data_IF_829666454966
#
_entry.id   IF_829666454966
#
_cell.length_a   1.000
_cell.length_b   1.000
_cell.length_c   1.000
_cell.angle_alpha   90.00
_cell.angle_beta   90.00
_cell.angle_gamma   90.00
#
_symmetry.space_group_name_H-M   'P 1'
#
loop_
_entity.id
_entity.type
_entity.pdbx_description
1 polymer ?
#
# COMPACT_ATOMS: atom_id res chain seq x y z
N UNK A 1 19.81 8.28 29.37
CA UNK A 1 18.30 8.49 30.31
C UNK A 1 17.61 8.09 29.36
N UNK A 2 16.59 7.62 29.31
CA UNK A 2 15.26 6.78 28.84
C UNK A 2 14.18 8.16 28.47
N UNK A 3 13.96 9.19 27.28
CA UNK A 3 13.00 9.96 27.54
C UNK A 3 11.97 9.09 27.02
N UNK A 4 11.04 8.46 27.76
CA UNK A 4 9.64 7.93 27.87
C UNK A 4 8.95 8.79 26.71
N UNK A 5 8.89 8.29 25.50
CA UNK A 5 7.66 8.95 24.70
C UNK A 5 6.32 9.42 25.33
N UNK A 6 6.26 10.42 25.41
CA UNK A 6 4.75 10.55 26.04
C UNK A 6 3.48 9.97 25.19
N UNK A 7 2.72 8.95 26.30
CA UNK A 7 1.66 8.24 26.22
C UNK A 7 0.82 9.11 24.96
N UNK A 8 0.68 8.36 23.65
CA UNK A 8 0.02 8.72 22.45
C UNK A 8 -1.14 9.32 22.65
N UNK A 9 -1.85 11.03 23.11
CA UNK A 9 -2.69 10.66 23.26
C UNK A 9 -3.88 11.22 21.96
N UNK A 10 -4.78 10.01 21.82
CA UNK A 10 -5.90 10.00 20.43
C UNK A 10 -6.64 11.16 20.43
N UNK A 11 -7.07 12.32 19.92
CA UNK A 11 -7.97 12.76 20.05
C UNK A 11 -9.16 12.09 19.28
N UNK A 12 -10.10 11.27 19.37
CA UNK A 12 -11.14 10.03 19.22
C UNK A 12 -12.40 11.31 18.43
N UNK A 13 -12.60 12.40 19.54
CA UNK A 13 -14.09 13.58 18.72
C UNK A 13 -12.86 14.31 17.59
N UNK A 14 -12.02 14.20 17.19
CA UNK A 14 -11.52 15.17 16.14
C UNK A 14 -11.28 13.89 14.66
N UNK A 15 -12.31 14.24 13.78
CA UNK A 15 -11.78 13.39 12.37
C UNK A 15 -10.56 13.47 11.91
N UNK A 16 -10.08 14.92 11.96
CA UNK A 16 -8.71 14.91 10.71
C UNK A 16 -7.16 14.71 12.06
N UNK A 17 -7.63 14.60 13.32
CA UNK A 17 -6.73 13.65 14.36
C UNK A 17 -6.96 12.10 13.78
N UNK A 18 -7.95 11.56 13.72
CA UNK A 18 -8.31 10.06 13.71
C UNK A 18 -7.50 9.90 12.15
N UNK A 19 -7.54 10.61 11.02
CA UNK A 19 -6.82 10.99 9.85
C UNK A 19 -5.81 10.52 9.54
N UNK A 20 -5.17 11.24 10.29
CA UNK A 20 -3.36 11.47 10.55
C UNK A 20 -3.16 10.55 11.30
N UNK A 21 -3.61 9.99 12.55
CA UNK A 21 -3.35 8.67 13.25
C UNK A 21 -3.29 7.54 12.20
N UNK A 22 -4.55 7.25 11.42
CA UNK A 22 -4.40 6.32 10.31
C UNK A 22 -3.19 6.52 9.43
N UNK A 23 -2.61 7.40 8.83
CA UNK A 23 -1.64 8.21 7.55
C UNK A 23 -0.70 7.09 8.33
N UNK A 24 0.03 8.18 9.87
CA UNK A 24 1.08 7.32 10.65
C UNK A 24 1.15 5.61 10.96
N UNK A 25 -0.19 5.35 11.47
CA UNK A 25 -0.17 3.73 11.62
C UNK A 25 -0.45 2.84 9.97
N UNK A 26 -0.22 3.20 9.08
CA UNK A 26 -0.55 2.47 7.71
C UNK A 26 0.54 2.72 7.27
N UNK A 27 1.32 3.78 7.40
CA UNK A 27 2.56 4.38 6.87
C UNK A 27 2.32 5.21 5.09
N UNK A 28 1.26 5.28 5.06
CA UNK A 28 0.49 5.84 3.53
C UNK A 28 -1.14 6.35 3.82
N UNK A 29 -1.41 7.33 2.44
CA UNK A 29 -2.81 7.75 2.70
C UNK A 29 -3.88 6.62 2.49
N UNK A 30 -4.31 6.73 3.59
CA UNK A 30 -6.12 5.69 3.01
C UNK A 30 -6.79 5.96 2.32
N UNK A 31 -6.91 5.17 1.16
CA UNK A 31 -7.82 5.30 -0.29
C UNK A 31 -9.01 4.27 0.05
N UNK A 32 -9.99 5.09 -0.26
CA UNK A 32 -11.16 4.20 -0.95
C UNK A 32 -11.59 2.76 0.76
N UNK A 33 -11.62 3.40 1.58
CA UNK A 33 -11.38 2.85 2.40
C UNK A 33 -12.52 2.82 3.89
N UNK A 34 -12.74 1.23 4.37
CA UNK A 34 -13.34 1.72 5.99
C UNK A 34 -11.85 1.61 6.57
N UNK A 35 -11.71 2.29 7.51
CA UNK A 35 -10.44 1.85 8.75
C UNK A 35 -11.10 1.66 9.77
N UNK A 36 -11.02 0.87 10.64
CA UNK A 36 -11.39 0.71 12.04
C UNK A 36 -10.12 0.84 13.15
N UNK A 37 -10.00 1.86 14.11
CA UNK A 37 -8.93 1.72 15.23
C UNK A 37 -9.44 1.57 16.24
N UNK A 38 -8.70 0.17 16.99
CA UNK A 38 -9.35 -0.76 17.93
C UNK A 38 -9.11 0.37 19.14
N UNK A 39 -9.41 0.15 20.13
CA UNK A 39 -8.92 1.11 21.21
C UNK A 39 -10.00 -0.26 22.45
N UNK A 40 -8.35 0.61 23.94
CA UNK A 40 -9.50 -0.04 24.66
C UNK A 40 -9.97 0.66 25.92
N UNK A 41 -10.85 0.91 26.12
CA UNK A 41 -11.88 1.76 27.68
C UNK A 41 -11.62 3.63 26.30
N UNK A 42 -11.46 3.57 25.06
CA UNK A 42 -11.43 4.91 24.25
C UNK A 42 -10.15 5.20 24.21
N UNK A 43 -9.45 4.98 25.34
CA UNK A 43 -7.73 5.48 25.36
C UNK A 43 -6.62 5.03 24.61
N UNK A 44 -6.30 3.72 24.33
CA UNK A 44 -5.45 3.40 23.96
C UNK A 44 -6.01 2.40 22.65
N UNK A 45 -5.04 2.87 21.49
CA UNK A 45 -4.96 1.81 20.45
C UNK A 45 -4.02 0.76 20.04
N UNK A 46 -4.38 -0.33 20.04
CA UNK A 46 -3.66 -1.50 20.25
C UNK A 46 -3.21 -1.91 18.61
N UNK A 47 -4.12 -1.58 17.73
CA UNK A 47 -3.93 -2.30 16.42
C UNK A 47 -5.33 -1.60 15.74
N UNK A 48 -4.70 -1.38 14.24
CA UNK A 48 -6.04 -0.53 13.27
C UNK A 48 -6.04 -1.59 11.93
N UNK A 49 -7.16 -2.24 11.37
CA UNK A 49 -7.22 -2.54 10.29
C UNK A 49 -7.70 -1.99 9.26
N UNK A 50 -7.57 -2.07 7.62
CA UNK A 50 -8.05 -1.30 6.89
C UNK A 50 -8.86 -2.42 5.80
N UNK A 51 -10.09 -1.41 5.61
CA UNK A 51 -11.09 -2.79 4.19
C UNK A 51 -11.23 -1.78 3.14
N UNK A 52 -11.14 -2.48 1.46
CA UNK A 52 -11.54 -1.69 0.77
C UNK A 52 -12.68 -1.21 0.86
N UNK A 53 -13.21 -0.57 0.29
CA UNK A 53 -14.91 -0.26 0.44
C UNK A 53 -15.90 -0.59 -0.77
N UNK A 54 -14.76 -1.04 -1.77
CA UNK A 54 -15.22 -2.18 -2.88
C UNK A 54 -15.63 -3.78 -2.40
N UNK A 55 -14.99 -4.06 -1.40
CA UNK A 55 -14.80 -5.06 -0.89
C UNK A 55 -15.88 -5.46 0.14
N UNK A 56 -16.81 -4.39 0.95
CA UNK A 56 -17.59 -4.61 1.44
C UNK A 56 -18.72 -3.63 1.42
N UNK A 57 -19.41 -4.69 0.13
CA UNK A 57 -20.77 -4.46 -0.64
C UNK A 57 -21.68 -4.51 -0.01
N UNK A 58 -22.60 -3.28 0.78
CA UNK A 58 -24.07 -3.78 0.86
C UNK A 58 -25.11 -4.06 -0.04
N UNK A 59 -24.96 -5.40 -1.14
CA UNK A 59 -25.84 -5.13 -1.69
C UNK A 59 -27.19 -6.26 -1.35
N UNK A 60 -28.25 -5.20 -0.76
CA UNK A 60 -29.42 -5.53 -0.26
C UNK A 60 -29.45 -6.21 1.16
N UNK A 61 -28.54 -6.21 1.66
CA UNK A 61 -28.37 -6.51 3.07
C UNK A 61 -27.23 -5.45 3.85
N UNK A 62 -28.27 -4.59 4.83
CA UNK A 62 -27.69 -3.78 5.68
C UNK A 62 -26.31 -4.00 6.30
N UNK A 63 -25.41 -5.06 6.60
CA UNK A 63 -24.39 -5.89 7.07
C UNK A 63 -23.46 -6.16 5.84
N UNK A 64 -22.29 -4.93 6.12
CA UNK A 64 -21.45 -5.67 5.38
C UNK A 64 -20.59 -6.58 5.46
N UNK A 65 -20.47 -7.03 4.27
CA UNK A 65 -20.23 -8.31 3.96
C UNK A 65 -18.13 -8.24 4.70
N UNK A 66 -18.01 -9.30 5.75
CA UNK A 66 -16.78 -9.38 6.31
C UNK A 66 -16.44 -8.15 7.36
N UNK A 67 -17.57 -7.00 7.47
CA UNK A 67 -16.96 -6.94 8.94
C UNK A 67 -16.75 -7.15 10.01
N UNK A 68 -17.50 -8.56 10.20
CA UNK A 68 -17.49 -9.27 11.33
C UNK A 68 -16.35 -10.21 11.63
N UNK A 69 -15.57 -9.80 10.20
CA UNK A 69 -14.05 -10.61 10.66
C UNK A 69 -12.88 -9.68 11.50
N UNK A 70 -13.38 -8.34 10.97
CA UNK A 70 -12.33 -7.20 11.35
C UNK A 70 -12.69 -6.73 13.09
N UNK A 71 -13.97 -7.04 13.07
CA UNK A 71 -14.27 -6.75 14.19
C UNK A 71 -14.34 -7.75 15.26
N UNK A 72 -14.03 -8.74 14.41
CA UNK A 72 -13.07 -10.24 15.58
C UNK A 72 -11.76 -10.38 15.90
N UNK A 73 -11.26 -9.88 14.43
CA UNK A 73 -9.68 -9.20 14.98
C UNK A 73 -9.17 -8.23 16.22
N UNK A 74 -10.04 -7.15 15.59
CA UNK A 74 -9.83 -6.26 17.18
C UNK A 74 -9.68 -7.11 18.55
N UNK A 75 -11.46 -7.33 18.55
CA UNK A 75 -11.69 -8.17 19.70
C UNK A 75 -10.61 -9.42 20.10
N UNK A 76 -9.66 -10.05 19.20
CA UNK A 76 -8.95 -11.22 19.89
C UNK A 76 -7.80 -10.63 19.99
N UNK A 77 -7.33 -9.17 19.66
CA UNK A 77 -6.05 -8.14 19.94
C UNK A 77 -7.10 -7.21 21.38
N UNK A 78 -7.50 -7.43 22.18
CA UNK A 78 -8.10 -7.08 23.20
C UNK A 78 -8.96 -5.90 23.26
N UNK A 79 -9.01 -5.32 21.72
CA UNK A 79 -9.88 -4.05 22.17
C UNK A 79 -11.56 -4.40 22.40
N UNK A 80 -11.50 -3.19 23.06
CA UNK A 80 -13.62 -2.95 23.49
C UNK A 80 -14.37 -2.52 22.62
N UNK A 81 -13.56 -1.80 21.36
CA UNK A 81 -14.34 -1.30 20.46
C UNK A 81 -13.12 -0.28 19.77
N UNK A 82 -13.52 0.37 18.53
CA UNK A 82 -13.10 1.02 17.43
C UNK A 82 -13.90 2.42 17.26
N UNK A 83 -12.76 3.47 16.92
CA UNK A 83 -13.39 4.46 15.95
C UNK A 83 -13.08 4.12 14.88
N UNK A 84 -14.01 4.84 13.85
CA UNK A 84 -14.72 3.69 12.42
C UNK A 84 -14.32 5.06 11.73
N UNK A 85 -13.61 5.37 10.41
CA UNK A 85 -13.48 5.82 9.20
C UNK A 85 -13.89 5.80 7.93
N UNK A 86 -14.65 5.78 7.19
CA UNK A 86 -15.26 5.23 6.20
C UNK A 86 -14.69 6.63 5.09
N UNK A 87 -13.50 6.46 4.09
CA UNK A 87 -12.54 7.23 3.49
C UNK A 87 -13.02 7.15 2.32
N UNK A 88 -13.45 8.00 1.16
CA UNK A 88 -14.11 8.12 -0.20
C UNK A 88 -12.83 9.14 -0.84
N UNK A 89 -12.33 8.34 -1.75
CA UNK A 89 -11.27 9.43 -2.34
C UNK A 89 -9.86 9.19 -1.26
N UNK A 90 -9.16 10.02 -1.17
CA UNK A 90 -8.28 10.73 0.74
C UNK A 90 -9.25 11.38 1.55
N UNK A 91 -10.55 11.53 1.28
CA UNK A 91 -11.16 12.25 2.27
C UNK A 91 -10.67 13.77 2.06
N UNK A 92 -9.72 14.29 1.78
CA UNK A 92 -9.44 15.69 1.77
C UNK A 92 -9.29 16.57 0.33
N UNK A 93 -9.15 15.72 -0.76
CA UNK A 93 -9.11 16.46 -1.86
C UNK A 93 -10.83 15.93 -2.29
N UNK A 94 -11.41 16.97 -3.35
CA UNK A 94 -12.26 17.09 -4.45
C UNK A 94 -12.14 15.84 -4.70
N UNK A 95 -12.87 14.42 -5.18
CA UNK A 95 -12.67 13.43 -5.99
C UNK A 95 -12.10 13.17 -7.28
N UNK A 96 -10.99 13.17 -7.65
CA UNK A 96 -10.35 13.75 -8.86
C UNK A 96 -11.21 12.25 -9.77
N UNK A 97 -12.18 11.99 -9.73
CA UNK A 97 -13.03 10.95 -10.79
C UNK A 97 -13.79 12.18 -12.20
N UNK A 98 -14.49 11.23 -12.88
CA UNK A 98 -15.49 11.66 -13.62
C UNK A 98 -16.48 11.80 -12.51
N UNK A 99 -17.70 13.32 -12.55
CA UNK A 99 -18.66 13.56 -11.86
C UNK A 99 -19.32 12.71 -10.97
N UNK A 100 -19.82 11.39 -12.04
CA UNK A 100 -20.67 10.12 -11.76
C UNK A 100 -20.08 9.51 -11.15
N UNK A 101 -18.72 9.25 -10.77
CA UNK A 101 -17.84 7.95 -10.02
C UNK A 101 -17.30 8.37 -8.64
N UNK A 102 -17.24 9.82 -8.72
CA UNK A 102 -17.19 10.72 -7.58
C UNK A 102 -17.81 10.36 -6.36
N UNK A 103 -19.11 11.01 -6.77
CA UNK A 103 -20.80 10.80 -6.43
C UNK A 103 -20.83 9.24 -5.79
N UNK A 104 -20.77 8.23 -6.57
CA UNK A 104 -20.58 6.90 -5.95
C UNK A 104 -19.90 6.47 -5.20
N UNK A 105 -18.62 6.65 -4.86
CA UNK A 105 -17.97 6.47 -4.12
C UNK A 105 -18.00 7.28 -2.79
N UNK A 106 -18.58 8.39 -2.67
CA UNK A 106 -19.25 9.07 -1.49
C UNK A 106 -20.57 8.44 -0.90
N UNK A 107 -21.15 8.23 -1.85
CA UNK A 107 -22.78 7.52 -1.50
C UNK A 107 -22.09 5.66 -0.90
N UNK A 108 -21.31 5.56 -1.66
CA UNK A 108 -21.04 3.88 -0.89
C UNK A 108 -20.10 4.20 0.26
N UNK A 109 -19.52 5.09 0.06
CA UNK A 109 -18.37 5.57 1.77
C UNK A 109 -19.50 5.24 3.00
N UNK A 110 -20.80 6.27 2.66
CA UNK A 110 -22.23 6.69 3.06
C UNK A 110 -22.67 5.05 3.31
N UNK A 111 -22.72 4.39 2.87
CA UNK A 111 -23.79 3.31 3.03
C UNK A 111 -23.09 2.55 4.05
N UNK A 112 -21.64 2.09 3.86
CA UNK A 112 -20.94 1.30 4.85
C UNK A 112 -20.84 1.62 6.00
N UNK A 113 -20.64 3.45 6.14
CA UNK A 113 -20.84 3.78 7.26
C UNK A 113 -22.27 3.25 8.09
N UNK A 114 -23.49 4.04 7.48
CA UNK A 114 -24.77 3.26 7.91
C UNK A 114 -24.66 1.42 8.33
N UNK A 115 -23.91 1.09 7.65
CA UNK A 115 -23.75 -0.63 7.93
C UNK A 115 -22.87 -1.05 8.95
N UNK A 116 -22.21 -0.52 9.01
CA UNK A 116 -21.46 0.02 10.37
C UNK A 116 -21.48 -0.33 11.58
N UNK A 117 -22.54 1.19 11.42
CA UNK A 117 -22.97 1.51 12.78
C UNK A 117 -24.08 0.70 13.25
N UNK A 118 -25.25 -0.05 12.39
CA UNK A 118 -26.00 -0.67 12.52
C UNK A 118 -25.39 -1.93 13.05
N UNK A 119 -24.77 -3.12 12.24
CA UNK A 119 -24.60 -3.55 12.87
C UNK A 119 -23.73 -3.41 14.36
N UNK A 120 -22.94 -2.61 14.75
CA UNK A 120 -22.26 -2.59 15.87
C UNK A 120 -23.53 -2.82 17.11
N UNK A 121 -24.83 -1.86 16.86
CA UNK A 121 -25.82 -2.09 17.56
C UNK A 121 -26.48 -3.42 17.74
N UNK A 122 -26.39 -4.20 16.62
CA UNK A 122 -27.36 -5.38 16.72
C UNK A 122 -25.99 -6.68 17.34
N UNK A 123 -24.81 -6.76 17.72
CA UNK A 123 -24.18 -6.73 18.69
C UNK A 123 -23.99 -7.37 20.00
N UNK A 124 -25.36 -6.68 20.91
CA UNK A 124 -25.30 -6.97 21.82
C UNK A 124 -25.53 -8.17 22.79
N UNK A 125 -25.96 -8.54 23.78
CA UNK A 125 -25.16 -7.98 25.04
C UNK A 125 -23.11 -8.04 25.16
N UNK A 126 -22.90 -8.93 24.45
CA UNK A 126 -21.14 -8.51 24.03
C UNK A 126 -20.39 -7.60 23.27
N UNK A 127 -21.56 -6.68 23.02
CA UNK A 127 -21.26 -5.51 21.90
C UNK A 127 -19.50 -5.23 21.78
N UNK A 128 -18.98 -5.27 20.39
CA UNK A 128 -18.11 -4.31 19.79
C UNK A 128 -18.12 -2.77 20.23
N UNK A 129 -17.84 -1.85 21.00
CA UNK A 129 -18.11 -0.47 21.05
C UNK A 129 -18.11 0.05 19.93
N UNK A 130 -18.66 0.67 18.57
CA UNK A 130 -18.52 1.70 17.34
C UNK A 130 -19.64 2.51 17.47
N UNK A 131 -19.38 3.40 18.56
CA UNK A 131 -20.35 4.74 18.86
C UNK A 131 -20.78 5.31 17.77
N UNK A 132 -20.03 5.83 16.57
CA UNK A 132 -19.78 6.36 15.44
C UNK A 132 -19.03 6.40 14.66
N UNK A 133 -19.07 6.61 12.95
CA UNK A 133 -18.24 6.36 11.99
C UNK A 133 -18.35 7.63 11.45
N UNK A 134 -17.03 8.17 11.27
CA UNK A 134 -17.09 9.24 10.23
C UNK A 134 -17.10 9.01 8.61
N UNK A 135 -17.29 9.61 7.84
CA UNK A 135 -17.64 9.44 6.54
C UNK A 135 -16.24 10.81 6.22
N UNK A 136 -15.41 10.28 5.25
CA UNK A 136 -14.64 11.13 4.77
C UNK A 136 -14.17 11.45 3.63
N UNK A 137 -14.67 12.89 3.03
CA UNK A 137 -14.98 13.22 1.62
C UNK A 137 -14.68 14.42 0.97
N UNK A 138 -14.31 15.21 0.57
CA UNK A 138 -14.33 16.03 -0.62
C UNK A 138 -13.60 17.47 0.96
N UNK A 139 -12.80 16.85 1.38
CA UNK A 139 -12.19 18.06 2.78
C UNK A 139 -13.63 18.11 3.43
N UNK A 140 -14.11 17.23 3.95
CA UNK A 140 -15.35 17.29 4.88
C UNK A 140 -15.51 15.66 5.77
N UNK A 141 -16.01 15.86 6.75
CA UNK A 141 -16.35 15.36 7.82
C UNK A 141 -17.68 14.89 8.02
N UNK A 142 -18.44 13.96 8.02
CA UNK A 142 -20.22 13.33 7.90
C UNK A 142 -19.96 12.55 9.06
N UNK A 143 -20.46 12.90 10.21
CA UNK A 143 -20.57 12.01 11.44
C UNK A 143 -22.06 11.22 11.24
N UNK A 144 -22.05 9.74 10.71
CA UNK A 144 -22.87 8.73 11.73
C UNK A 144 -22.85 7.97 12.98
N UNK A 145 -23.67 8.20 13.37
CA UNK A 145 -24.29 7.73 14.94
C UNK A 145 -25.65 7.12 15.39
N UNK A 146 -25.74 6.40 16.11
CA UNK A 146 -27.18 5.52 16.18
C UNK A 146 -27.80 6.47 17.62
N UNK A 147 -28.55 6.84 17.64
CA UNK A 147 -29.39 7.23 18.54
C UNK A 147 -30.01 6.24 19.57
N UNK A 148 -30.03 5.44 20.83
CA UNK A 148 -31.49 4.87 21.03
C UNK A 148 -32.15 5.65 21.96
N UNK A 149 -33.86 5.62 21.14
CA UNK A 149 -34.48 5.75 21.99
C UNK A 149 -34.91 5.26 23.91
N UNK A 150 -35.82 6.10 23.91
CA UNK A 150 -36.15 5.62 25.63
C UNK A 150 -37.11 4.46 25.88
N UNK A 151 -37.13 3.70 24.29
CA UNK A 151 -37.92 2.48 24.13
C UNK A 151 -36.87 1.63 23.82
N UNK A 152 -35.51 2.03 24.11
CA UNK A 152 -34.83 0.81 23.25
C UNK A 152 -34.02 0.95 21.92
N UNK A 153 -35.25 1.11 21.10
CA UNK A 153 -35.05 1.39 19.46
C UNK A 153 -33.96 2.62 19.20
N UNK A 154 -33.13 1.74 18.27
CA UNK A 154 -31.64 2.56 17.47
C UNK A 154 -32.14 3.03 16.66
N UNK A 155 -32.19 4.30 16.35
CA UNK A 155 -32.09 5.19 15.25
C UNK A 155 -31.18 6.13 14.83
N UNK A 156 -30.99 6.65 13.14
CA UNK A 156 -30.14 7.61 13.03
C UNK A 156 -30.14 8.62 14.07
N UNK A 157 -28.62 8.91 14.79
CA UNK A 157 -28.90 10.36 15.03
C UNK A 157 -29.06 11.39 13.98
N UNK A 158 -29.71 12.37 14.35
CA UNK A 158 -30.30 13.42 13.12
C UNK A 158 -28.31 14.31 12.35
N UNK A 159 -29.07 14.06 11.22
CA UNK A 159 -27.21 14.34 10.41
C UNK A 159 -26.40 16.08 10.97
N UNK A 160 -25.70 15.62 11.67
CA UNK A 160 -24.63 17.18 11.87
C UNK A 160 -24.12 17.83 10.77
N UNK A 161 -23.79 19.23 10.49
CA UNK A 161 -23.75 19.71 9.59
C UNK A 161 -22.09 18.95 9.47
N UNK A 162 -21.76 18.84 8.46
CA UNK A 162 -19.91 18.57 7.82
C UNK A 162 -19.21 19.34 8.75
N UNK A 163 -18.15 18.68 9.01
CA UNK A 163 -16.97 19.55 9.73
C UNK A 163 -15.41 19.46 8.69
N UNK A 164 -15.14 20.56 8.29
CA UNK A 164 -14.19 20.84 7.23
C UNK A 164 -12.41 20.29 7.81
N UNK A 165 -12.44 19.33 7.21
CA UNK A 165 -11.02 18.59 7.89
C UNK A 165 -9.35 19.49 7.73
N UNK A 166 -9.19 19.42 9.00
CA UNK A 166 -7.97 20.33 8.67
C UNK A 166 -6.54 19.12 7.65
N UNK A 167 -5.58 19.84 6.99
CA UNK A 167 -4.44 18.98 6.45
C UNK A 167 -4.33 18.52 7.68
N UNK A 168 -3.83 16.59 7.59
CA UNK A 168 -3.18 16.01 8.80
C UNK A 168 -1.94 16.64 9.44
N UNK A 169 -1.04 17.58 8.32
CA UNK A 169 0.31 17.80 8.59
C UNK A 169 0.17 18.84 9.47
N UNK A 170 -1.20 19.61 9.96
CA UNK A 170 -1.23 20.83 11.05
C UNK A 170 -2.39 20.35 12.15
N UNK A 171 -2.45 18.34 12.49
CA UNK A 171 -2.76 17.93 13.52
C UNK A 171 -1.74 17.84 14.50
N UNK A 172 -1.80 17.26 15.86
CA UNK A 172 -1.08 17.33 17.08
C UNK A 172 -0.23 16.37 16.92
N UNK A 173 -1.11 15.33 15.89
CA UNK A 173 -0.40 13.79 15.46
C UNK A 173 0.62 13.99 14.87
N UNK A 174 0.88 14.61 13.56
CA UNK A 174 1.71 15.29 12.82
C UNK A 174 2.97 15.94 13.81
N UNK A 175 2.91 16.73 14.49
CA UNK A 175 3.01 17.48 15.54
C UNK A 175 4.56 16.02 16.49
N UNK A 176 3.38 15.42 16.90
CA UNK A 176 4.21 14.82 18.10
C UNK A 176 5.01 13.40 16.56
N UNK A 177 4.66 13.43 15.47
CA UNK A 177 6.16 12.48 14.31
C UNK A 177 7.07 13.01 14.29
N UNK A 178 6.97 14.18 13.59
CA UNK A 178 8.30 15.60 13.58
C UNK A 178 8.60 15.32 14.82
N UNK A 179 8.44 15.61 16.19
CA UNK A 179 9.46 15.66 17.24
C UNK A 179 9.65 14.14 17.40
N UNK A 180 9.42 12.96 16.79
CA UNK A 180 10.20 11.78 17.44
C UNK A 180 10.93 11.54 15.93
N UNK A 181 10.90 12.50 14.96
CA UNK A 181 12.05 12.52 13.71
C UNK A 181 11.35 11.79 12.95
N UNK A 182 10.42 11.15 12.56
CA UNK A 182 9.48 11.00 11.25
C UNK A 182 8.98 11.58 10.72
N UNK A 183 8.24 11.56 9.64
CA UNK A 183 7.91 12.26 8.71
C UNK A 183 6.47 11.59 8.19
N UNK A 184 5.83 12.40 7.68
CA UNK A 184 4.34 11.85 7.90
C UNK A 184 3.70 11.78 6.29
N UNK A 185 3.06 10.61 6.05
CA UNK A 185 3.00 10.53 4.56
C UNK A 185 2.20 11.60 4.06
N UNK A 186 2.59 11.62 2.79
CA UNK A 186 2.19 12.68 1.54
C UNK A 186 1.47 12.26 1.06
N UNK A 187 0.17 12.82 0.40
CA UNK A 187 -0.64 12.36 -0.46
C UNK A 187 -0.02 12.74 -1.78
N UNK A 188 0.74 11.84 -2.53
CA UNK A 188 1.21 11.74 -3.93
C UNK A 188 0.17 11.74 -5.66
N UNK A 189 -1.05 11.81 -4.88
CA UNK A 189 -1.98 11.64 -6.27
C UNK A 189 -1.54 12.74 -6.96
N UNK A 190 -0.89 13.29 -6.98
CA UNK A 190 -0.82 14.75 -8.51
C UNK A 190 0.54 14.08 -8.81
N UNK A 191 1.54 13.70 -8.32
CA UNK A 191 2.93 12.92 -8.49
C UNK A 191 2.25 11.90 -9.41
N UNK A 192 1.62 10.78 -9.06
CA UNK A 192 1.17 9.76 -9.25
C UNK A 192 0.14 9.79 -10.96
N UNK A 193 -0.76 10.75 -11.36
CA UNK A 193 -1.14 11.15 -11.91
C UNK A 193 -0.25 11.54 -13.11
N UNK A 194 0.74 12.22 -12.55
CA UNK A 194 1.91 12.99 -14.13
C UNK A 194 2.19 11.92 -14.09
N UNK A 195 2.87 10.27 -13.00
CA UNK A 195 3.64 9.40 -13.59
C UNK A 195 3.10 8.51 -14.39
N UNK A 196 1.64 8.69 -14.17
CA UNK A 196 1.05 7.84 -15.31
C UNK A 196 0.67 8.32 -16.44
N UNK A 197 0.62 9.81 -16.54
CA UNK A 197 0.55 10.29 -17.77
C UNK A 197 1.90 10.55 -18.85
N UNK A 198 3.12 10.24 -17.92
CA UNK A 198 4.45 10.03 -18.48
C UNK A 198 4.60 8.48 -18.54
N UNK A 199 3.79 7.80 -18.52
CA UNK A 199 4.06 6.31 -18.30
C UNK A 199 3.12 5.76 -20.33
N UNK A 200 1.96 6.57 -20.26
CA UNK A 200 1.43 7.03 -21.62
C UNK A 200 2.22 7.09 -22.72
N UNK A 201 3.39 7.99 -22.85
CA UNK A 201 4.39 8.05 -23.62
C UNK A 201 5.63 7.12 -23.22
N UNK A 202 5.86 6.85 -22.61
CA UNK A 202 6.76 5.66 -22.55
C UNK A 202 6.28 4.48 -22.91
N UNK A 203 5.21 4.01 -22.90
CA UNK A 203 4.16 3.14 -23.82
C UNK A 203 4.14 3.10 -24.96
N UNK A 204 3.60 4.32 -26.04
CA UNK A 204 4.06 4.55 -27.13
C UNK A 204 5.24 4.79 -27.76
N UNK A 205 6.30 4.48 -27.06
CA UNK A 205 7.31 4.67 -27.69
C UNK A 205 7.72 3.22 -27.79
N UNK A 206 8.75 3.16 -29.30
CA UNK A 206 9.34 1.62 -30.00
C UNK A 206 10.14 0.98 -28.58
N UNK A 207 10.55 -0.43 -28.57
CA UNK A 207 11.68 -1.02 -27.83
C UNK A 207 12.61 -0.83 -28.99
N UNK A 208 13.51 -0.46 -28.60
CA UNK A 208 14.93 -0.89 -29.43
C UNK A 208 15.60 0.61 -30.53
N UNK A 209 14.83 1.79 -30.56
CA UNK A 209 15.28 2.63 -31.26
C UNK A 209 15.99 4.20 -31.11
N UNK A 210 15.97 4.15 -29.86
CA UNK A 210 16.46 5.34 -28.95
C UNK A 210 18.16 5.03 -29.10
N UNK A 211 18.72 6.16 -28.80
CA UNK A 211 20.09 6.82 -28.90
C UNK A 211 20.76 5.94 -27.60
N UNK A 212 19.79 5.62 -26.99
CA UNK A 212 19.91 5.41 -25.03
C UNK A 212 20.18 3.24 -25.10
N UNK A 213 19.51 3.05 -26.28
CA UNK A 213 19.13 1.41 -25.87
C UNK A 213 20.51 0.44 -25.88
N UNK A 214 21.50 0.83 -26.64
CA UNK A 214 22.92 -0.25 -26.74
C UNK A 214 23.78 0.90 -25.19
N UNK A 215 23.28 1.96 -24.53
CA UNK A 215 23.89 2.72 -23.30
C UNK A 215 23.22 1.52 -21.92
N UNK A 216 22.03 1.19 -22.52
CA UNK A 216 21.27 -0.02 -21.23
C UNK A 216 21.86 -1.32 -20.61
N UNK A 217 22.34 -1.70 -22.42
CA UNK A 217 22.42 -2.86 -22.45
C UNK A 217 23.81 -3.39 -21.38
N UNK A 218 24.93 -2.15 -21.09
CA UNK A 218 26.13 -1.81 -20.54
C UNK A 218 25.97 -1.67 -19.01
N UNK A 219 24.84 -1.11 -18.76
CA UNK A 219 24.90 -0.64 -17.40
C UNK A 219 24.39 -1.89 -16.25
N UNK A 220 25.65 -1.78 -15.23
CA UNK A 220 24.81 -2.74 -14.04
C UNK A 220 23.15 -2.52 -13.61
N UNK A 221 23.07 -3.90 -13.12
CA UNK A 221 21.11 -4.17 -12.45
C UNK A 221 21.62 -2.80 -10.98
N UNK A 222 22.55 -2.74 -10.43
CA UNK A 222 22.82 -1.91 -9.61
C UNK A 222 23.07 -0.68 -9.43
N UNK A 223 23.98 -0.09 -10.63
CA UNK A 223 23.81 0.97 -11.37
C UNK A 223 22.07 1.99 -11.59
N UNK A 224 21.63 1.03 -11.66
CA UNK A 224 20.02 1.20 -12.55
C UNK A 224 19.60 1.41 -11.17
N UNK A 225 19.83 1.00 -10.48
CA UNK A 225 19.25 0.69 -8.51
C UNK A 225 18.88 1.67 -7.91
N UNK A 226 20.79 2.37 -7.92
CA UNK A 226 21.02 3.36 -7.41
C UNK A 226 20.55 4.91 -8.05
N UNK A 227 20.40 5.13 -9.15
CA UNK A 227 19.70 6.09 -10.34
C UNK A 227 18.56 6.01 -10.16
N UNK A 228 17.69 5.09 -9.76
CA UNK A 228 16.13 4.98 -9.93
C UNK A 228 15.72 6.27 -8.58
N UNK A 229 15.79 6.30 -7.37
CA UNK A 229 15.40 7.59 -6.61
C UNK A 229 15.30 8.76 -7.08
N UNK A 230 17.03 9.39 -8.00
CA UNK A 230 17.05 10.46 -8.55
C UNK A 230 16.23 10.44 -10.18
N UNK A 231 16.00 9.57 -10.72
CA UNK A 231 14.91 9.03 -11.91
C UNK A 231 13.70 9.55 -11.42
N UNK A 232 13.47 8.84 -10.68
CA UNK A 232 11.84 9.19 -10.36
C UNK A 232 11.61 9.95 -9.84
N UNK A 233 12.80 10.83 -8.45
CA UNK A 233 12.38 12.51 -8.06
C UNK A 233 12.16 13.52 -9.44
N UNK A 234 13.11 13.13 -10.72
CA UNK A 234 13.53 13.92 -11.74
C UNK A 234 11.56 13.79 -12.42
N UNK A 235 11.35 12.41 -12.55
CA UNK A 235 10.03 12.23 -13.10
C UNK A 235 8.99 12.57 -12.22
N UNK A 236 9.04 12.71 -11.03
CA UNK A 236 7.68 13.70 -9.91
C UNK A 236 8.28 14.96 -10.04
N UNK A 237 9.46 15.41 -10.00
CA UNK A 237 9.55 17.23 -10.64
C UNK A 237 9.10 17.51 -11.25
N UNK A 238 9.33 17.03 -12.97
CA UNK A 238 8.33 17.68 -14.07
C UNK A 238 6.71 17.76 -13.53
N UNK A 239 6.31 16.85 -11.79
CA UNK A 239 5.24 16.62 -12.13
C UNK A 239 4.58 18.10 -11.41
N UNK A 240 5.71 18.77 -10.65
CA UNK A 240 5.20 19.79 -9.23
C UNK A 240 5.38 21.35 -10.34
N UNK A 241 5.29 21.63 -11.26
CA UNK A 241 5.73 22.89 -12.27
C UNK A 241 4.31 23.73 -11.83
N UNK A 242 3.35 23.65 -11.30
CA UNK A 242 2.43 24.66 -11.84
C UNK A 242 2.59 25.77 -11.72
N UNK A 243 3.42 26.40 -13.04
CA UNK A 243 3.39 27.81 -13.45
C UNK A 243 4.78 27.78 -14.09
N UNK A 244 4.71 28.25 -16.03
CA UNK A 244 5.52 29.02 -16.38
C UNK A 244 7.13 27.87 -16.59
N UNK A 245 7.68 27.22 -15.76
CA UNK A 245 8.82 26.03 -16.38
C UNK A 245 8.40 25.18 -16.71
N UNK A 246 7.43 24.83 -17.80
CA UNK A 246 7.25 23.38 -18.60
C UNK A 246 8.65 22.95 -18.56
N UNK A 247 9.81 22.02 -18.21
CA UNK A 247 11.05 21.76 -18.62
C UNK A 247 11.41 21.53 -19.99
N UNK A 248 12.09 21.78 -20.92
CA UNK A 248 12.52 21.50 -22.06
C UNK A 248 12.40 20.31 -22.75
N UNK A 249 11.56 20.39 -23.84
CA UNK A 249 11.13 19.54 -24.32
C UNK A 249 12.13 17.91 -24.66
N UNK A 250 13.26 18.39 -24.56
CA UNK A 250 14.75 17.26 -24.40
C UNK A 250 14.72 17.04 -23.24
N UNK A 251 14.47 17.75 -22.27
CA UNK A 251 14.46 16.84 -21.07
C UNK A 251 13.46 15.96 -21.10
N UNK A 252 12.52 16.08 -21.20
CA UNK A 252 11.27 15.08 -21.13
C UNK A 252 11.91 13.89 -21.88
N UNK A 253 11.89 14.72 -22.87
CA UNK A 253 12.06 13.05 -24.40
C UNK A 253 13.22 11.88 -23.50
N UNK A 254 14.38 12.92 -22.97
CA UNK A 254 15.40 12.35 -22.02
C UNK A 254 15.20 11.41 -21.66
N UNK A 255 13.82 11.66 -20.22
CA UNK A 255 13.66 10.85 -19.16
C UNK A 255 12.84 9.77 -19.73
N UNK A 256 11.83 10.15 -21.13
CA UNK A 256 10.97 8.70 -21.00
C UNK A 256 12.06 7.84 -22.18
N UNK A 257 12.61 8.52 -22.61
CA UNK A 257 14.29 7.38 -22.97
C UNK A 257 15.10 6.14 -21.80
N UNK A 258 15.04 7.16 -21.30
CA UNK A 258 15.64 6.45 -19.70
C UNK A 258 14.34 5.67 -19.20
N UNK A 259 13.67 5.35 -19.25
CA UNK A 259 12.13 4.98 -18.77
C UNK A 259 12.08 3.34 -19.72
N UNK A 260 11.88 3.82 -20.71
CA UNK A 260 11.89 2.99 -21.88
C UNK A 260 13.21 1.75 -21.81
N UNK A 261 14.30 2.50 -21.51
CA UNK A 261 15.32 1.25 -21.40
C UNK A 261 15.18 0.75 -20.11
N UNK A 262 14.74 0.82 -18.87
CA UNK A 262 14.36 0.32 -17.74
C UNK A 262 13.21 -0.74 -17.93
N UNK A 263 12.25 -0.51 -18.88
CA UNK A 263 11.23 -1.03 -19.32
C UNK A 263 11.79 -2.03 -19.71
N UNK A 264 12.62 -2.35 -21.02
CA UNK A 264 12.91 -3.42 -21.49
C UNK A 264 13.87 -4.26 -20.84
N UNK A 265 14.40 -3.69 -20.05
CA UNK A 265 15.82 -4.21 -18.81
C UNK A 265 14.70 -5.18 -17.62
N UNK A 266 13.73 -4.53 -17.38
CA UNK A 266 12.80 -5.43 -16.66
C UNK A 266 11.64 -6.02 -17.20
N UNK A 267 11.56 -5.89 -18.17
CA UNK A 267 10.71 -6.85 -19.31
C UNK A 267 11.43 -8.11 -19.87
N UNK A 268 13.07 -8.14 -19.63
CA UNK A 268 14.15 -9.12 -19.45
C UNK A 268 14.02 -10.71 -18.69
N UNK A 269 13.87 -11.87 -18.94
CA UNK A 269 14.20 -12.91 -18.02
C UNK A 269 14.66 -13.19 -17.19
N UNK A 270 14.39 -13.07 -16.16
CA UNK A 270 15.07 -13.15 -14.77
C UNK A 270 15.36 -11.62 -13.99
N UNK A 271 14.94 -10.60 -14.91
CA UNK A 271 15.07 -9.09 -14.05
C UNK A 271 14.72 -9.37 -12.54
N UNK A 272 13.61 -9.95 -11.84
CA UNK A 272 13.20 -9.93 -10.79
C UNK A 272 14.75 -10.47 -9.66
N UNK A 273 15.07 -11.41 -9.93
CA UNK A 273 16.16 -12.15 -9.23
C UNK A 273 17.10 -11.19 -9.70
N UNK A 274 17.82 -10.41 -10.79
CA UNK A 274 18.83 -9.55 -11.24
C UNK A 274 18.43 -8.33 -10.17
N UNK A 275 17.19 -7.85 -10.00
CA UNK A 275 17.42 -6.69 -9.14
C UNK A 275 17.19 -6.96 -7.41
N UNK A 276 16.92 -8.35 -7.09
CA UNK A 276 16.37 -8.69 -5.80
C UNK A 276 18.55 -8.85 -5.24
N UNK A 277 19.09 -9.32 -6.52
CA UNK A 277 20.49 -9.83 -6.19
C UNK A 277 21.12 -8.90 -5.86
N UNK A 278 21.46 -7.09 -6.78
CA UNK A 278 21.84 -6.09 -6.83
C UNK A 278 21.55 -5.41 -5.61
N UNK A 279 20.22 -5.82 -4.51
CA UNK A 279 19.79 -5.59 -2.89
C UNK A 279 19.96 -6.41 -2.18
N UNK A 280 20.75 -7.78 -2.54
CA UNK A 280 21.04 -8.92 -0.99
C UNK A 280 22.27 -8.89 -1.21
N UNK A 281 22.89 -8.43 -2.43
CA UNK A 281 24.57 -9.32 -2.06
C UNK A 281 25.37 -8.25 -3.30
N UNK A 282 26.08 -7.37 -2.89
CA UNK A 282 26.61 -6.41 -4.27
C UNK A 282 28.12 -6.87 -4.70
N UNK A 283 28.41 -7.96 -4.08
CA UNK A 283 29.77 -8.74 -4.28
C UNK A 283 30.57 -9.97 -4.43
N UNK A 284 29.28 -10.65 -4.30
CA UNK A 284 29.99 -11.99 -4.87
C UNK A 284 29.82 -13.16 -5.62
N UNK A 285 31.10 -13.64 -6.82
CA UNK A 285 30.75 -14.73 -7.98
C UNK A 285 29.63 -15.50 -7.93
N UNK A 286 29.01 -15.88 -6.50
CA UNK A 286 28.33 -17.34 -6.13
C UNK A 286 27.17 -16.77 -5.97
N UNK A 287 26.82 -15.99 -6.18
CA UNK A 287 25.29 -15.54 -5.59
C UNK A 287 24.28 -16.52 -6.62
N UNK A 288 22.96 -16.59 -5.77
CA UNK A 288 22.33 -17.73 -7.01
C UNK A 288 21.63 -16.69 -7.63
N UNK A 289 21.52 -17.39 -9.10
CA UNK A 289 20.88 -16.27 -10.04
C UNK A 289 19.49 -17.13 -10.35
N UNK A 290 18.63 -17.52 -9.45
CA UNK A 290 17.52 -17.54 -9.38
C UNK A 290 16.41 -17.04 -8.71
N UNK A 291 15.08 -16.89 -8.82
CA UNK A 291 14.58 -16.08 -7.92
C UNK A 291 14.25 -16.90 -6.55
N UNK A 292 13.77 -17.91 -6.70
CA UNK A 292 14.00 -18.93 -5.82
C UNK A 292 14.66 -19.21 -4.72
N UNK A 293 16.01 -19.04 -5.57
CA UNK A 293 17.02 -19.54 -4.51
C UNK A 293 17.62 -17.99 -3.92
N UNK A 294 17.43 -16.92 -4.39
CA UNK A 294 17.82 -15.89 -3.36
C UNK A 294 16.78 -15.56 -2.71
N UNK A 295 15.64 -16.16 -2.41
CA UNK A 295 14.10 -16.11 -1.69
C UNK A 295 14.82 -17.09 -0.38
N UNK A 296 15.18 -18.43 -0.87
CA UNK A 296 15.24 -19.56 0.19
C UNK A 296 16.36 -19.04 1.05
N UNK A 297 17.72 -18.26 0.56
CA UNK A 297 18.76 -17.90 1.24
C UNK A 297 17.95 -16.28 1.69
N UNK A 298 17.39 -15.77 1.51
CA UNK A 298 16.54 -14.71 2.74
C UNK A 298 15.79 -15.43 3.89
N UNK A 299 14.91 -16.36 3.36
CA UNK A 299 14.41 -16.92 3.97
C UNK A 299 15.59 -17.75 5.22
N UNK A 300 16.35 -18.61 4.50
CA UNK A 300 17.57 -19.33 5.35
C UNK A 300 18.43 -18.86 6.37
N UNK A 301 18.70 -17.47 6.09
CA UNK A 301 19.94 -16.65 6.78
C UNK A 301 18.97 -15.38 7.05
N UNK A 302 18.64 -15.47 8.64
CA UNK A 302 17.51 -14.81 9.08
C UNK A 302 18.10 -13.85 10.23
N UNK A 303 19.46 -13.35 9.51
CA UNK A 303 20.69 -11.92 9.88
C UNK A 303 21.07 -11.01 8.73
N UNK A 304 19.92 -11.49 7.49
CA UNK A 304 20.20 -10.44 6.39
C UNK A 304 19.18 -9.88 6.57
N UNK A 305 19.50 -8.24 6.30
CA UNK A 305 18.20 -7.32 6.24
C UNK A 305 18.54 -6.69 5.18
N UNK A 306 17.30 -5.93 4.39
CA UNK A 306 17.41 -5.02 3.11
C UNK A 306 18.03 -3.83 3.98
N UNK A 307 19.15 -2.86 3.44
CA UNK A 307 19.53 -1.76 3.57
C UNK A 307 17.99 -0.94 3.42
N UNK A 308 18.35 0.08 4.27
CA UNK A 308 17.23 0.71 5.12
C UNK A 308 16.54 2.04 3.10
N UNK A 309 17.53 1.72 2.59
CA UNK A 309 17.12 2.52 1.57
C UNK A 309 15.90 2.01 0.58
N UNK A 310 15.68 0.35 0.53
CA UNK A 310 14.99 -0.51 0.24
C UNK A 310 13.86 -0.94 0.68
N UNK A 311 14.16 -1.03 2.08
CA UNK A 311 12.74 -1.40 3.34
C UNK A 311 11.28 -1.03 2.53
N UNK A 312 10.30 -0.98 3.23
CA UNK A 312 9.17 0.03 2.53
C UNK A 312 9.44 0.92 3.00
N UNK A 313 8.94 2.11 2.74
CA UNK A 313 9.06 3.38 3.13
C UNK A 313 10.34 4.29 3.01
N UNK A 314 11.09 3.54 2.48
CA UNK A 314 12.56 3.70 2.35
C UNK A 314 12.92 4.23 0.75
N UNK A 315 13.34 5.04 0.32
CA UNK A 315 13.59 5.75 -1.22
C UNK A 315 13.71 4.94 -2.36
N UNK A 316 14.20 4.14 -2.57
CA UNK A 316 14.24 3.59 -3.87
C UNK A 316 13.03 2.26 -3.38
N UNK A 317 12.30 1.61 -2.24
CA UNK A 317 11.29 1.33 -2.15
C UNK A 317 10.11 2.03 -3.08
N UNK A 318 9.79 3.26 -2.48
CA UNK A 318 8.90 4.31 -2.95
C UNK A 318 9.52 4.59 -4.70
N UNK A 319 10.98 4.77 -4.83
CA UNK A 319 11.13 4.80 -6.03
C UNK A 319 10.43 3.80 -7.39
N UNK A 320 10.36 2.46 -6.86
CA UNK A 320 9.73 0.85 -7.55
C UNK A 320 8.33 1.17 -7.65
N UNK A 321 7.82 1.99 -6.28
CA UNK A 321 6.10 1.78 -6.07
C UNK A 321 5.67 2.97 -7.57
N UNK A 322 6.75 4.09 -7.63
CA UNK A 322 7.10 5.27 -8.48
C UNK A 322 6.81 4.62 -9.91
N UNK A 323 7.74 4.18 -10.37
CA UNK A 323 8.42 3.33 -11.26
C UNK A 323 6.98 2.13 -12.01
N UNK A 324 6.47 1.51 -11.05
CA UNK A 324 4.95 0.82 -10.93
C UNK A 324 4.23 1.08 -11.47
N UNK A 325 4.21 2.24 -11.03
CA UNK A 325 2.34 3.50 -11.59
C UNK A 325 3.40 4.18 -12.48
N UNK A 326 4.52 4.45 -13.34
CA UNK A 326 4.78 5.08 -14.58
C UNK A 326 4.22 3.70 -15.79
N UNK A 327 4.88 2.23 -15.31
CA UNK A 327 4.13 1.37 -16.24
C UNK A 327 3.02 1.46 -16.17
N UNK A 328 2.39 1.41 -14.93
CA UNK A 328 0.58 1.26 -15.11
C UNK A 328 -0.15 2.03 -16.38
N UNK A 329 0.33 3.24 -16.47
CA UNK A 329 0.21 4.57 -17.47
C UNK A 329 -1.41 4.49 -16.32
N UNK A 330 -2.11 6.02 -17.28
CA UNK A 330 -3.53 6.12 -17.00
C UNK A 330 -4.70 5.10 -17.13
N UNK A 331 -3.93 3.68 -16.91
CA UNK A 331 -4.72 2.58 -16.95
C UNK A 331 -6.07 2.62 -18.40
N UNK A 332 -6.58 3.55 -19.55
CA UNK A 332 -6.83 3.64 -20.29
C UNK A 332 -7.03 2.41 -21.39
N UNK A 333 -5.13 2.23 -21.74
CA UNK A 333 -4.95 0.88 -22.27
C UNK A 333 -4.13 -0.26 -21.52
N UNK A 334 -4.94 -1.62 -22.06
CA UNK A 334 -4.53 -2.49 -21.54
C UNK A 334 -3.22 -2.70 -21.27
N UNK A 335 -2.78 -3.07 -20.15
CA UNK A 335 -1.22 -4.02 -20.11
C UNK A 335 -0.07 -4.88 -21.39
N UNK A 336 0.50 -4.70 -22.05
CA UNK A 336 0.50 -6.05 -22.73
C UNK A 336 1.76 -5.60 -23.25
N UNK A 337 2.16 -6.91 -23.88
CA UNK A 337 3.13 -7.11 -24.06
C UNK A 337 4.84 -7.04 -23.27
N UNK A 338 5.86 -6.44 -23.73
CA UNK A 338 7.11 -5.53 -22.43
C UNK A 338 6.65 -4.60 -21.34
N UNK A 339 5.46 -4.03 -21.69
CA UNK A 339 5.31 -3.17 -20.18
C UNK A 339 4.70 -4.31 -19.14
N UNK A 340 3.89 -4.55 -19.77
CA UNK A 340 3.67 -5.83 -18.85
C UNK A 340 4.29 -6.83 -18.17
N UNK A 341 5.14 -7.55 -18.91
CA UNK A 341 6.50 -8.13 -17.87
C UNK A 341 7.36 -7.12 -17.19
N UNK A 342 7.79 -6.26 -18.20
CA UNK A 342 8.43 -4.97 -16.61
C UNK A 342 7.74 -4.72 -15.49
N UNK A 343 5.98 -3.86 -15.20
CA UNK A 343 5.59 -4.12 -14.66
C UNK A 343 5.36 -5.22 -13.22
N UNK A 344 5.52 -6.55 -14.20
CA UNK A 344 5.17 -8.01 -13.31
C UNK A 344 6.38 -7.86 -12.56
N UNK A 345 7.79 -7.77 -13.39
CA UNK A 345 8.79 -7.71 -12.62
C UNK A 345 9.69 -6.71 -11.26
N UNK A 346 8.46 -5.53 -11.76
CA UNK A 346 8.61 -4.81 -10.43
C UNK A 346 7.73 -4.68 -9.50
N UNK A 347 6.77 -5.34 -9.62
CA UNK A 347 5.78 -5.94 -8.76
C UNK A 347 6.21 -7.16 -7.88
N UNK A 348 6.46 -8.27 -8.41
CA UNK A 348 7.21 -8.88 -7.88
C UNK A 348 8.51 -8.76 -6.94
N UNK A 349 9.17 -7.45 -7.29
CA UNK A 349 10.30 -7.19 -6.56
C UNK A 349 9.85 -6.81 -5.14
N UNK A 350 8.82 -5.72 -5.32
CA UNK A 350 7.92 -5.01 -4.40
C UNK A 350 7.52 -6.06 -2.95
N UNK A 351 6.94 -6.88 -4.08
CA UNK A 351 6.12 -7.99 -2.80
C UNK A 351 7.20 -8.75 -2.28
N UNK A 352 8.48 -9.25 -2.83
CA UNK A 352 9.54 -9.94 -2.08
C UNK A 352 9.69 -9.15 -0.74
N UNK A 353 9.88 -7.82 -1.39
CA UNK A 353 10.58 -6.76 -0.27
C UNK A 353 9.77 -6.18 0.75
N UNK A 354 8.98 -6.33 0.86
CA UNK A 354 7.67 -6.01 1.43
C UNK A 354 7.11 -7.19 2.39
N UNK A 355 7.24 -8.72 1.79
CA UNK A 355 7.82 -9.63 2.66
C UNK A 355 8.81 -9.57 3.66
N UNK A 356 9.89 -9.45 2.72
CA UNK A 356 11.31 -9.73 3.34
C UNK A 356 11.44 -8.44 4.64
N UNK A 357 10.97 -7.71 4.87
CA UNK A 357 11.26 -6.04 5.52
C UNK A 357 10.02 -6.34 6.33
N UNK A 358 8.74 -6.31 6.57
CA UNK A 358 7.77 -6.13 6.98
C UNK A 358 6.42 -7.13 7.01
N UNK A 359 6.70 -8.32 6.42
CA UNK A 359 5.89 -9.22 7.19
C UNK A 359 4.94 -8.77 7.50
N UNK A 360 3.86 -9.07 5.72
CA UNK A 360 2.67 -9.41 5.27
C UNK A 360 2.01 -8.09 5.36
N UNK A 361 2.33 -6.66 4.89
CA UNK A 361 1.62 -5.68 4.95
C UNK A 361 0.78 -5.59 3.77
N UNK A 362 2.05 -5.62 2.95
CA UNK A 362 1.01 -5.39 1.30
C UNK A 362 1.60 -6.12 0.35
N UNK A 363 2.48 -7.68 0.51
CA UNK A 363 2.43 -8.92 0.00
C UNK A 363 1.69 -9.54 -0.84
N UNK A 364 0.76 -9.85 -0.25
CA UNK A 364 -0.83 -10.44 -0.24
C UNK A 364 -1.61 -9.66 -1.54
N UNK A 365 -1.69 -8.04 -1.23
CA UNK A 365 -2.62 -7.28 -1.87
C UNK A 365 -1.71 -7.22 -3.55
N UNK A 366 -0.34 -7.45 -3.23
CA UNK A 366 0.65 -7.23 -4.59
C UNK A 366 0.40 -8.32 -5.28
N UNK A 367 0.24 -10.09 -4.57
CA UNK A 367 0.19 -11.01 -5.29
C UNK A 367 -1.36 -10.81 -5.88
N UNK A 368 -2.03 -10.39 -5.55
CA UNK A 368 -3.42 -10.75 -5.76
C UNK A 368 -3.77 -10.06 -7.05
N UNK A 369 -3.08 -8.40 -6.44
CA UNK A 369 -3.29 -7.88 -7.95
C UNK A 369 -3.17 -8.42 -9.34
N UNK A 370 -1.48 -8.98 -9.11
CA UNK A 370 -0.74 -9.42 -9.83
C UNK A 370 -1.15 -10.72 -10.57
N UNK A 371 -2.63 -11.43 -9.94
CA UNK A 371 -3.33 -12.61 -10.37
C UNK A 371 -4.48 -12.00 -11.23
N UNK A 372 -5.08 -10.99 -10.58
CA UNK A 372 -6.16 -10.24 -11.75
C UNK A 372 -6.09 -9.27 -12.73
N UNK A 373 -4.33 -8.94 -12.77
CA UNK A 373 -4.32 -8.53 -14.30
C UNK A 373 -3.64 -9.45 -15.08
N UNK A 374 -3.20 -10.37 -14.33
CA UNK A 374 -1.62 -11.68 -15.11
C UNK A 374 -2.01 -13.13 -14.75
N UNK A 375 -3.28 -13.75 -15.00
CA UNK A 375 -3.20 -15.03 -14.17
C UNK A 375 -2.63 -15.66 -14.62
N UNK A 376 -1.66 -15.79 -15.66
CA UNK A 376 -0.90 -16.82 -16.37
C UNK A 376 0.88 -16.32 -15.66
N UNK A 377 0.46 -15.74 -14.74
CA UNK A 377 1.90 -15.08 -14.27
C UNK A 377 2.39 -16.23 -13.17
N UNK A 378 3.92 -16.85 -13.32
CA UNK A 378 3.72 -17.96 -12.16
C UNK A 378 4.54 -16.89 -11.03
N UNK A 379 5.12 -15.52 -10.66
CA UNK A 379 5.17 -14.93 -10.32
C UNK A 379 4.11 -14.34 -9.22
N UNK A 380 3.10 -14.46 -9.32
CA UNK A 380 1.97 -14.33 -8.41
C UNK A 380 1.30 -15.58 -7.73
N UNK A 381 1.51 -16.40 -8.32
CA UNK A 381 0.72 -17.41 -7.24
C UNK A 381 2.81 -17.97 -5.84
N UNK A 382 3.42 -17.71 -6.75
CA UNK A 382 4.58 -17.56 -6.32
C UNK A 382 4.61 -16.60 -4.93
N UNK A 383 4.42 -15.81 -5.19
CA UNK A 383 4.59 -14.06 -4.03
C UNK A 383 3.15 -14.78 -3.07
N UNK A 384 1.55 -15.43 -3.39
CA UNK A 384 1.23 -15.73 -2.95
C UNK A 384 1.45 -16.47 -1.47
N UNK A 385 1.90 -17.85 -2.09
CA UNK A 385 2.65 -18.98 -0.92
C UNK A 385 3.92 -18.15 -0.40
N UNK A 386 4.27 -17.07 -0.74
CA UNK A 386 5.32 -16.39 -0.13
C UNK A 386 4.70 -15.51 0.87
N UNK A 387 3.79 -14.79 0.68
CA UNK A 387 2.81 -14.25 1.63
C UNK A 387 2.38 -15.14 2.47
N UNK A 388 1.99 -16.13 2.68
CA UNK A 388 1.76 -17.44 3.57
C UNK A 388 2.54 -18.07 4.57
N UNK A 389 4.01 -17.67 4.39
CA UNK A 389 4.91 -18.63 4.97
C UNK A 389 5.20 -17.59 6.08
N UNK A 390 5.09 -18.65 7.43
CA UNK A 390 5.28 -18.10 8.56
C UNK A 390 6.43 -17.56 9.00
N UNK A 391 6.30 -16.19 9.63
CA UNK A 391 7.40 -14.86 9.78
C UNK A 391 8.07 -14.97 11.29
N UNK A 392 9.66 -15.60 11.30
CA UNK A 392 10.05 -16.00 12.02
C UNK A 392 11.09 -14.70 12.76
N UNK A 393 10.91 -13.80 13.93
CA UNK A 393 10.65 -12.21 13.81
C UNK A 393 12.66 -12.54 13.78
N UNK A 394 12.83 -11.11 13.45
CA UNK A 394 14.08 -11.03 13.40
C UNK A 394 15.24 -10.80 14.72
N UNK A 395 15.79 -12.03 15.00
CA UNK A 395 16.39 -11.84 17.02
C UNK A 395 15.68 -12.37 17.95
N UNK A 396 15.17 -13.10 17.66
CA UNK A 396 13.84 -14.49 18.72
C UNK A 396 15.24 -15.50 18.62
N UNK A 397 15.86 -15.61 19.51
CA UNK A 397 16.90 -16.79 19.88
C UNK A 397 15.94 -18.31 19.87
N UNK A 398 14.79 -18.12 20.22
CA UNK A 398 13.73 -19.20 20.23
C UNK A 398 13.49 -20.25 19.29
N UNK A 399 13.82 -19.22 17.67
CA UNK A 399 13.84 -19.94 16.62
C UNK A 399 14.79 -21.20 16.30
N UNK A 400 16.24 -20.88 16.97
CA UNK A 400 17.42 -21.42 16.66
C UNK A 400 16.74 -23.18 17.17
N UNK A 401 16.80 -23.10 18.34
CA UNK A 401 16.15 -24.09 19.15
C UNK A 401 15.03 -25.33 18.61
N UNK A 402 14.22 -24.52 18.01
CA UNK A 402 13.35 -25.39 17.28
C UNK A 402 13.67 -26.14 16.08
N UNK A 403 15.14 -26.64 15.94
CA UNK A 403 15.77 -27.22 14.70
C UNK A 403 15.28 -28.60 14.78
N UNK A 404 14.09 -29.46 15.26
CA UNK A 404 13.68 -31.05 15.40
C UNK A 404 12.66 -31.34 14.00
N UNK A 405 12.62 -30.63 13.26
CA UNK A 405 11.51 -31.48 12.04
C UNK A 405 10.91 -29.55 11.82
N UNK A 406 11.97 -28.23 10.44
CA UNK A 406 11.87 -27.85 9.67
C UNK A 406 10.89 -28.58 8.42
N UNK A 407 9.53 -28.52 7.79
CA UNK A 407 9.32 -29.40 7.00
C UNK A 407 9.88 -28.85 5.27
N UNK A 408 10.53 -29.55 4.38
CA UNK A 408 11.47 -29.61 3.62
C UNK A 408 10.29 -29.24 2.36
N UNK A 409 10.04 -27.50 2.27
CA UNK A 409 9.67 -27.17 1.14
C UNK A 409 10.26 -27.25 -0.10
N UNK A 410 9.90 -28.43 -0.68
CA UNK A 410 10.09 -28.75 -2.04
C UNK A 410 9.57 -27.81 -3.13
N UNK A 411 10.18 -26.62 -3.18
CA UNK A 411 9.79 -25.92 -4.41
C UNK A 411 10.20 -26.75 -5.77
N UNK A 412 8.99 -27.48 -6.40
CA UNK A 412 9.81 -28.01 -7.57
C UNK A 412 9.54 -27.55 -8.76
N UNK A 413 9.96 -27.44 -10.07
CA UNK A 413 10.32 -26.99 -11.33
C UNK A 413 9.00 -27.35 -11.49
N UNK A 414 8.44 -26.21 -12.48
CA UNK A 414 6.70 -25.79 -13.21
C UNK A 414 7.17 -27.14 -14.64
N UNK A 415 6.62 -27.91 -14.62
CA UNK A 415 6.58 -28.78 -15.61
C UNK A 415 5.93 -29.71 -15.43
N UNK A 416 4.29 -29.90 -16.69
CA UNK A 416 3.87 -30.84 -17.36
C UNK A 416 2.72 -31.51 -16.79
N UNK A 417 1.29 -31.16 -17.04
CA UNK A 417 0.14 -31.72 -16.48
C UNK A 417 0.05 -32.66 -18.22
N UNK A 418 0.73 -33.11 -18.77
CA UNK A 418 -0.11 -34.20 -19.66
C UNK A 418 -1.07 -34.49 -18.97
N UNK A 419 -2.63 -34.49 -19.57
CA UNK A 419 -3.60 -34.83 -19.17
C UNK A 419 -4.89 -34.58 -20.13
#
# INVERSE_FOLDING_TARGET
MSTATPDRTLRADDPSELLAETYVTLGDVPRDCLVLIGHVDRLTSPLSTRVALRDLRCADDPRPVGLERHLGILRVAGCTGAFALSIAGNGLAPSDGLPTTAGVQVENARRVALGVVQAATLLEPDGFDVPEVWVLADGYAERYALEVDDRGGARLAAPHPPEVLRNPQDTLVAVQEVRAGRVMPQDESACENTLRGLGDQVRSLPAGDGPGANRGRRTSWRQHWQQLPELMHRAAGLAGGGGDQAAPDGEQMTLCEQLVVLRERLAGSGAPAALLRAVIDPDPPASPRTLEALVARIWQDGSLRPPRAICAGGEGYKAMERLRVVFEGTGELPLTGETLRAWSSVSASLGILAWWNHRFARAGEIAEEMLVRRAEDPLAPFLLQLADLPSVPPGDPRGAEAGGSRPRARFGPPGERTG
#
